data_IF_174415706791
#
_entry.id   IF_174415706791
#
_cell.length_a   1.000
_cell.length_b   1.000
_cell.length_c   1.000
_cell.angle_alpha   90.00
_cell.angle_beta   90.00
_cell.angle_gamma   90.00
#
_symmetry.space_group_name_H-M   'P 1'
#
loop_
_entity.id
_entity.type
_entity.pdbx_description
1 polymer ?
#
# COMPACT_ATOMS: atom_id res chain seq x y z
N UNK A 1 1.00 31.36 -4.05
CA UNK A 1 1.55 30.50 -2.93
C UNK A 1 0.52 29.76 -1.77
N UNK A 2 -0.25 28.90 -2.66
CA UNK A 2 -1.21 27.67 -2.18
C UNK A 2 -0.96 25.57 -1.17
N UNK A 3 -0.59 26.45 0.00
CA UNK A 3 -1.01 25.10 0.19
C UNK A 3 -2.32 24.16 -0.07
N UNK A 4 -2.37 23.43 -0.92
CA UNK A 4 -3.08 21.89 -1.18
C UNK A 4 -2.72 21.46 -0.06
N UNK A 5 -3.70 20.71 0.42
CA UNK A 5 -3.94 19.65 1.81
C UNK A 5 -4.21 18.26 0.68
N UNK A 6 -3.32 17.32 1.49
CA UNK A 6 -3.08 15.87 0.43
C UNK A 6 -4.66 15.05 0.85
N UNK A 7 -4.56 14.20 0.07
CA UNK A 7 -5.70 12.89 0.52
C UNK A 7 -5.24 11.91 1.18
N UNK A 8 -6.42 11.02 1.98
CA UNK A 8 -6.54 10.19 2.65
C UNK A 8 -5.40 9.32 2.90
N UNK A 9 -4.67 8.96 4.27
CA UNK A 9 -3.96 8.10 4.71
C UNK A 9 -4.19 7.61 6.40
N UNK A 10 -5.03 6.54 7.31
CA UNK A 10 -5.79 5.45 7.66
C UNK A 10 -5.58 3.51 6.69
N UNK A 11 -4.88 2.63 6.48
CA UNK A 11 -3.41 1.92 5.71
C UNK A 11 -2.18 1.20 7.00
N UNK A 12 -1.96 0.80 7.97
CA UNK A 12 -0.67 0.87 8.84
C UNK A 12 -0.66 -1.04 9.49
N UNK A 13 0.83 -1.70 9.80
CA UNK A 13 0.55 -3.57 9.86
C UNK A 13 1.33 -3.62 11.54
N UNK A 14 0.89 -4.94 11.80
CA UNK A 14 1.65 -5.45 13.07
C UNK A 14 1.38 -7.63 13.46
N UNK A 15 2.55 -8.51 13.93
CA UNK A 15 2.44 -9.48 14.44
C UNK A 15 4.03 -10.15 14.01
N UNK A 16 4.98 -10.97 15.23
CA UNK A 16 6.28 -11.40 14.82
C UNK A 16 6.39 -13.02 15.13
N UNK A 17 7.50 -13.38 15.33
CA UNK A 17 8.08 -14.87 16.41
C UNK A 17 8.28 -14.68 17.66
N UNK A 18 8.64 -15.38 18.01
CA UNK A 18 8.90 -15.68 19.72
C UNK A 18 9.81 -17.06 19.79
N UNK A 19 11.09 -17.49 20.42
CA UNK A 19 11.39 -18.55 21.27
C UNK A 19 12.04 -19.55 20.48
N UNK A 20 13.55 -19.85 19.50
CA UNK A 20 14.13 -20.47 19.92
C UNK A 20 15.78 -20.06 19.28
N UNK A 21 16.52 -19.82 20.60
CA UNK A 21 18.03 -20.32 20.67
C UNK A 21 18.99 -19.80 19.60
N UNK A 22 20.23 -19.38 19.87
CA UNK A 22 21.43 -19.36 19.88
C UNK A 22 22.03 -18.83 18.24
N UNK A 23 23.05 -18.68 17.75
CA UNK A 23 24.70 -17.67 18.28
C UNK A 23 24.75 -17.03 17.47
N UNK A 24 26.30 -16.37 17.92
CA UNK A 24 26.71 -15.05 17.92
C UNK A 24 27.86 -14.92 16.53
N UNK A 25 27.87 -13.46 16.31
CA UNK A 25 29.31 -12.27 15.83
C UNK A 25 29.57 -12.48 14.21
N UNK A 26 29.89 -11.09 14.29
CA UNK A 26 30.97 -10.75 12.98
C UNK A 26 30.42 -10.96 11.99
N UNK A 27 30.20 -9.88 11.13
CA UNK A 27 31.09 -8.60 10.58
C UNK A 27 32.05 -9.53 9.31
N UNK A 28 31.80 -9.11 8.50
CA UNK A 28 32.73 -8.03 8.15
C UNK A 28 32.15 -7.44 6.32
N UNK A 29 32.79 -6.28 5.79
CA UNK A 29 32.27 -5.34 4.57
C UNK A 29 32.79 -6.57 3.10
N UNK A 30 32.09 -6.52 2.24
CA UNK A 30 32.24 -6.84 0.87
C UNK A 30 33.75 -6.31 0.28
N UNK A 31 34.14 -6.36 -0.55
CA UNK A 31 33.72 -7.30 -1.74
C UNK A 31 34.76 -8.57 -2.43
N UNK A 32 33.75 -9.49 -3.42
CA UNK A 32 34.14 -9.91 -4.19
C UNK A 32 34.60 -11.23 -4.03
N UNK A 33 33.88 -11.87 -5.57
CA UNK A 33 34.23 -13.70 -5.72
C UNK A 33 34.59 -14.58 -4.75
N UNK A 34 33.42 -15.95 -5.00
CA UNK A 34 34.30 -17.19 -5.06
C UNK A 34 33.19 -18.21 -4.67
N UNK A 35 32.77 -19.18 -5.68
CA UNK A 35 32.25 -20.76 -5.64
C UNK A 35 31.47 -20.64 -4.39
N UNK A 36 29.85 -21.08 -4.73
CA UNK A 36 29.21 -22.06 -3.69
C UNK A 36 28.88 -22.26 -2.16
N UNK A 37 27.33 -22.12 -1.74
CA UNK A 37 27.00 -22.40 -1.19
C UNK A 37 25.39 -23.00 -1.14
N UNK A 38 24.90 -23.73 0.10
CA UNK A 38 23.67 -24.19 -0.11
C UNK A 38 22.46 -23.09 0.30
N UNK A 39 21.44 -22.95 -0.39
CA UNK A 39 20.45 -22.48 0.02
C UNK A 39 19.39 -23.01 0.98
N UNK A 40 19.36 -22.52 2.05
CA UNK A 40 18.52 -23.00 3.28
C UNK A 40 17.09 -21.91 3.30
N UNK A 41 16.32 -21.91 3.06
CA UNK A 41 14.97 -20.96 3.69
C UNK A 41 14.86 -21.12 4.55
N UNK A 42 14.90 -19.88 5.34
CA UNK A 42 14.20 -19.56 6.74
C UNK A 42 12.41 -18.78 6.33
N UNK A 43 11.87 -19.25 6.75
CA UNK A 43 10.46 -18.39 7.22
C UNK A 43 10.47 -16.98 7.28
N UNK A 44 9.66 -15.92 6.85
CA UNK A 44 9.71 -14.57 7.34
C UNK A 44 8.28 -13.83 7.53
N UNK A 45 8.29 -13.37 8.74
CA UNK A 45 7.36 -12.56 9.48
C UNK A 45 6.49 -11.50 8.63
N UNK A 46 4.74 -11.52 8.68
CA UNK A 46 4.43 -10.33 8.34
C UNK A 46 3.28 -10.12 9.11
N UNK A 47 1.87 -8.86 8.50
CA UNK A 47 1.31 -8.64 8.91
C UNK A 47 0.14 -6.99 9.00
N UNK A 48 -0.80 -7.78 8.18
CA UNK A 48 -2.05 -6.98 8.12
C UNK A 48 -2.56 -5.16 8.90
N UNK A 49 -3.57 -4.20 8.06
CA UNK A 49 -2.99 -2.85 7.89
C UNK A 49 -4.30 -1.65 8.33
N UNK A 50 -4.17 -0.58 8.54
CA UNK A 50 -4.93 0.69 8.38
C UNK A 50 -4.11 2.22 8.82
N UNK A 51 -3.57 3.73 8.56
CA UNK A 51 -3.05 4.54 6.99
C UNK A 51 -3.80 4.75 5.45
N UNK A 52 -5.26 4.88 4.88
CA UNK A 52 -6.60 6.47 4.41
C UNK A 52 -6.90 7.80 5.58
N UNK A 53 -6.68 8.79 5.73
CA UNK A 53 -5.89 10.12 6.83
C UNK A 53 -7.65 11.09 7.07
N UNK A 54 -7.49 11.59 8.16
CA UNK A 54 -8.20 12.63 8.41
C UNK A 54 -9.64 13.08 8.07
N UNK A 55 -10.42 13.25 9.22
CA UNK A 55 -12.00 13.38 8.92
C UNK A 55 -12.20 14.98 7.97
N UNK A 56 -11.32 15.79 7.75
CA UNK A 56 -11.24 16.62 6.35
C UNK A 56 -10.61 16.29 5.03
N UNK A 57 -11.11 15.52 4.43
CA UNK A 57 -11.22 15.16 3.38
C UNK A 57 -12.52 16.57 2.65
N UNK A 58 -12.00 17.17 2.01
CA UNK A 58 -12.52 18.66 1.34
C UNK A 58 -13.86 18.13 0.13
N UNK A 59 -13.62 16.78 -0.24
CA UNK A 59 -14.81 16.24 -0.86
C UNK A 59 -16.00 15.34 0.02
N UNK A 60 -15.20 14.59 0.52
CA UNK A 60 -15.74 13.54 1.53
C UNK A 60 -15.65 12.96 2.90
N UNK A 61 -16.01 14.28 3.84
CA UNK A 61 -15.99 14.53 5.16
C UNK A 61 -16.72 13.04 5.83
N UNK A 62 -15.61 12.60 6.85
CA UNK A 62 -15.91 11.23 7.37
C UNK A 62 -15.92 10.13 6.33
N UNK A 63 -15.40 9.84 5.38
CA UNK A 63 -15.14 8.77 4.20
C UNK A 63 -15.36 7.71 4.98
N UNK A 64 -14.26 7.73 5.81
CA UNK A 64 -14.37 6.04 6.79
C UNK A 64 -14.91 5.21 7.00
N UNK A 65 -15.70 6.16 8.07
CA UNK A 65 -17.03 5.86 8.88
C UNK A 65 -18.76 5.47 7.74
N UNK A 66 -18.44 6.21 6.57
CA UNK A 66 -19.66 5.79 5.82
C UNK A 66 -19.89 4.33 5.57
N UNK A 67 -21.12 4.08 5.84
CA UNK A 67 -21.93 2.61 6.08
C UNK A 67 -21.60 1.92 4.51
N UNK A 68 -21.07 0.83 4.15
CA UNK A 68 -21.39 -0.22 2.81
C UNK A 68 -22.21 -1.25 3.69
N UNK A 69 -23.36 -1.69 2.97
CA UNK A 69 -24.50 -2.62 3.10
C UNK A 69 -24.24 -2.68 5.09
N UNK A 70 -24.86 -1.59 5.23
CA UNK A 70 -24.51 -0.87 7.26
C UNK A 70 -23.39 -1.32 8.08
N UNK A 71 -22.45 -1.67 7.33
CA UNK A 71 -21.22 -1.73 8.21
C UNK A 71 -20.12 -0.26 8.04
N UNK A 72 -19.48 0.38 8.79
CA UNK A 72 -18.42 1.37 8.30
C UNK A 72 -17.28 0.49 7.36
N UNK A 73 -17.11 1.64 6.32
CA UNK A 73 -16.45 1.76 5.13
C UNK A 73 -14.66 0.55 5.67
N UNK A 74 -13.99 1.62 6.76
CA UNK A 74 -12.90 0.74 7.45
C UNK A 74 -13.30 -0.49 8.24
N UNK A 75 -14.21 -0.86 8.58
CA UNK A 75 -14.72 -2.50 8.99
C UNK A 75 -14.54 -3.17 7.62
N UNK A 76 -14.88 -3.00 6.70
CA UNK A 76 -15.26 -3.90 4.99
C UNK A 76 -14.04 -3.84 4.95
N UNK A 77 -12.94 -2.67 4.48
CA UNK A 77 -11.50 -3.01 4.45
C UNK A 77 -10.85 -3.84 5.92
N UNK A 78 -10.94 -3.88 6.60
CA UNK A 78 -10.31 -4.21 7.87
C UNK A 78 -10.68 -6.08 7.72
N UNK A 79 -12.06 -5.96 7.19
CA UNK A 79 -12.60 -7.70 7.27
C UNK A 79 -12.35 -8.54 6.16
N UNK A 80 -11.83 -7.60 5.47
CA UNK A 80 -11.41 -8.37 3.80
C UNK A 80 -9.43 -8.36 4.17
N UNK A 81 -9.15 -7.87 4.61
CA UNK A 81 -7.65 -7.73 5.11
C UNK A 81 -7.35 -8.86 6.49
N UNK A 82 -8.55 -9.33 6.84
CA UNK A 82 -8.20 -10.64 7.66
C UNK A 82 -8.44 -11.67 7.20
N UNK A 83 -8.25 -11.87 5.81
CA UNK A 83 -8.83 -13.08 5.16
C UNK A 83 -7.48 -13.34 4.22
N UNK A 84 -6.63 -12.44 4.28
CA UNK A 84 -5.53 -13.06 3.50
C UNK A 84 -4.40 -13.54 4.36
N UNK A 85 -3.44 -14.84 3.51
CA UNK A 85 -3.00 -16.11 3.99
C UNK A 85 -1.39 -15.77 4.69
N UNK A 86 -1.00 -14.37 4.20
CA UNK A 86 0.57 -13.89 4.24
C UNK A 86 0.66 -12.74 5.43
N UNK A 87 -0.25 -13.27 6.59
CA UNK A 87 -0.79 -12.32 7.22
C UNK A 87 -0.88 -12.93 8.71
N UNK A 88 -0.17 -11.70 9.38
CA UNK A 88 -0.34 -12.57 10.99
C UNK A 88 -0.83 -11.58 12.14
N UNK A 89 -1.43 -10.29 11.41
CA UNK A 89 -2.59 -10.34 12.58
C UNK A 89 -2.86 -8.51 11.89
N UNK A 90 -4.49 -8.31 11.78
CA UNK A 90 -4.71 -6.74 11.10
C UNK A 90 -5.32 -5.41 12.31
N UNK A 91 -4.01 -4.78 12.14
CA UNK A 91 -4.45 -3.50 13.40
C UNK A 91 -4.68 -2.21 12.48
N UNK A 92 -5.16 -1.14 13.33
CA UNK A 92 -5.85 0.10 12.50
C UNK A 92 -5.00 1.26 13.44
N UNK A 93 -4.40 2.49 12.39
CA UNK A 93 -3.43 3.60 13.11
C UNK A 93 -4.24 4.93 12.42
N UNK A 94 -4.34 5.66 13.35
CA UNK A 94 -5.29 6.34 13.34
C UNK A 94 -4.61 8.23 14.17
N UNK A 95 -5.13 9.50 13.96
CA UNK A 95 -4.74 10.41 14.60
C UNK A 95 -6.25 10.78 15.56
N UNK A 96 -7.31 10.27 14.89
CA UNK A 96 -8.66 10.59 14.76
C UNK A 96 -9.21 9.36 15.47
N UNK A 97 -10.20 10.09 17.20
CA UNK A 97 -9.92 8.95 18.19
C UNK A 97 -11.59 8.39 17.53
N UNK A 98 -12.41 8.98 17.13
CA UNK A 98 -13.91 8.69 16.60
C UNK A 98 -13.39 7.34 15.83
N UNK A 99 -12.47 7.19 14.63
CA UNK A 99 -12.14 5.85 14.32
C UNK A 99 -11.96 5.50 14.61
N UNK A 100 -10.71 5.47 16.12
CA UNK A 100 -10.59 4.19 16.90
C UNK A 100 -11.70 4.14 17.40
N UNK A 101 -12.45 4.84 18.20
CA UNK A 101 -13.51 4.08 18.61
C UNK A 101 -14.30 3.23 17.93
N UNK A 102 -14.49 3.45 16.80
CA UNK A 102 -15.28 2.97 15.97
C UNK A 102 -14.85 1.72 15.30
N UNK A 103 -13.39 1.53 15.29
CA UNK A 103 -12.49 0.04 14.84
C UNK A 103 -12.30 -0.70 16.20
N UNK A 104 -11.78 0.04 17.07
CA UNK A 104 -12.16 -1.35 18.36
C UNK A 104 -13.30 -1.61 18.70
N UNK A 105 -14.83 -0.67 18.42
CA UNK A 105 -15.99 -1.30 18.51
C UNK A 105 -16.44 -2.54 17.48
N UNK A 106 -15.73 -2.77 16.56
CA UNK A 106 -15.80 -4.24 15.48
C UNK A 106 -14.70 -5.40 16.02
N UNK A 107 -13.68 -4.95 17.31
CA UNK A 107 -13.03 -5.60 17.48
C UNK A 107 -11.08 -5.74 16.76
N UNK A 108 -11.01 -4.50 16.08
CA UNK A 108 -9.99 -4.25 15.62
C UNK A 108 -8.97 -3.68 16.80
N UNK A 109 -7.68 -4.14 16.87
CA UNK A 109 -6.62 -3.32 17.44
C UNK A 109 -6.18 -2.22 17.01
N UNK A 110 -6.31 -1.05 17.89
CA UNK A 110 -5.97 0.50 17.16
C UNK A 110 -4.95 1.00 17.87
N UNK A 111 -3.79 1.52 16.96
CA UNK A 111 -2.66 2.45 17.14
C UNK A 111 -2.71 4.26 17.32
N UNK A 112 -3.13 4.89 17.92
CA UNK A 112 -3.02 6.00 17.84
C UNK A 112 -1.94 6.89 17.22
N UNK A 113 -1.65 7.15 16.42
CA UNK A 113 -0.52 8.57 15.20
C UNK A 113 -0.77 9.67 15.47
N UNK A 114 0.21 10.29 14.80
CA UNK A 114 0.62 11.32 15.09
C UNK A 114 -0.28 12.49 13.83
N UNK A 115 -0.94 13.06 14.31
CA UNK A 115 -1.27 14.14 13.01
C UNK A 115 -0.21 14.90 12.03
N UNK A 116 0.99 14.89 12.65
CA UNK A 116 2.52 15.42 12.07
C UNK A 116 2.79 14.37 10.92
N UNK A 117 2.26 13.23 10.74
CA UNK A 117 2.88 12.16 9.80
C UNK A 117 1.99 12.66 8.76
N UNK A 118 3.77 12.78 7.71
CA UNK A 118 2.98 13.86 6.24
C UNK A 118 2.16 13.15 5.51
N UNK A 119 2.02 11.30 5.77
CA UNK A 119 2.00 10.97 4.77
C UNK A 119 1.36 9.67 5.01
N UNK A 120 0.99 8.37 3.97
CA UNK A 120 0.47 6.85 4.32
C UNK A 120 1.85 6.30 4.80
N UNK A 121 3.25 6.40 3.73
CA UNK A 121 4.14 5.49 4.73
C UNK A 121 5.00 6.17 6.03
N UNK A 122 4.82 7.26 6.24
CA UNK A 122 5.43 7.92 7.64
C UNK A 122 4.35 7.22 8.62
N UNK A 123 3.37 7.44 9.02
CA UNK A 123 2.36 6.67 9.78
C UNK A 123 2.37 5.43 9.99
N UNK A 124 2.61 4.59 8.48
CA UNK A 124 3.09 2.97 8.54
C UNK A 124 4.68 3.38 9.88
N UNK A 125 4.92 3.52 9.15
CA UNK A 125 6.56 3.81 10.18
C UNK A 125 6.39 4.11 11.83
N UNK A 126 5.80 5.08 11.95
CA UNK A 126 5.46 5.40 13.52
C UNK A 126 4.56 4.49 14.27
N UNK A 127 3.64 4.18 13.71
CA UNK A 127 2.91 3.02 14.39
C UNK A 127 3.33 1.78 14.40
N UNK A 128 4.70 1.32 13.46
CA UNK A 128 5.31 -0.13 13.48
C UNK A 128 6.47 0.21 14.64
N UNK A 129 6.93 1.75 14.78
CA UNK A 129 7.59 2.07 16.02
C UNK A 129 6.60 1.70 17.35
N UNK A 130 5.69 2.30 17.24
CA UNK A 130 5.07 2.16 18.83
C UNK A 130 3.99 0.81 18.81
N UNK A 131 3.98 -0.36 17.99
CA UNK A 131 4.28 -1.55 18.08
C UNK A 131 5.11 -2.52 19.17
N UNK A 132 6.23 -1.85 18.86
CA UNK A 132 7.82 -2.04 20.06
C UNK A 132 8.33 -4.12 19.31
N UNK A 133 7.32 -4.64 18.24
CA UNK A 133 7.51 -5.70 17.68
C UNK A 133 8.82 -5.47 16.60
N UNK A 134 9.04 -7.00 16.09
CA UNK A 134 10.04 -7.13 15.24
C UNK A 134 9.45 -7.69 13.83
N UNK A 135 9.68 -7.46 12.41
CA UNK A 135 8.78 -7.60 11.44
C UNK A 135 9.72 -7.84 10.22
N UNK A 136 9.57 -8.52 8.90
CA UNK A 136 10.22 -8.06 8.03
C UNK A 136 9.50 -7.36 6.88
N UNK A 137 8.12 -7.05 6.83
CA UNK A 137 7.66 -6.67 5.64
C UNK A 137 6.40 -5.71 6.03
N UNK A 138 6.28 -4.75 5.64
CA UNK A 138 4.84 -3.79 6.02
C UNK A 138 4.05 -3.71 4.50
N UNK A 139 3.11 -2.98 4.83
CA UNK A 139 2.21 -2.99 3.20
C UNK A 139 0.95 -2.21 3.53
N UNK A 140 1.04 -1.32 2.80
CA UNK A 140 -0.28 -0.39 2.58
C UNK A 140 -1.32 -0.76 2.13
N UNK A 141 -2.79 -0.40 2.40
CA UNK A 141 -4.00 -1.31 1.76
C UNK A 141 -4.70 0.08 2.15
N UNK A 142 -5.20 0.90 1.70
CA UNK A 142 -6.36 2.15 1.76
C UNK A 142 -7.41 1.62 2.12
N UNK A 143 -7.81 2.37 3.54
CA UNK A 143 -9.07 2.14 3.91
C UNK A 143 -10.49 2.10 3.74
N UNK A 144 -10.38 2.83 2.13
CA UNK A 144 -11.36 2.79 1.43
C UNK A 144 -11.06 2.11 0.10
N UNK A 145 -10.64 1.08 0.12
CA UNK A 145 -10.76 -0.35 -0.64
C UNK A 145 -11.43 -1.33 -0.32
N UNK A 146 -13.16 -0.97 0.28
CA UNK A 146 -13.80 -2.00 0.71
C UNK A 146 -14.09 -3.49 0.11
N UNK A 147 -13.33 -3.66 -1.15
CA UNK A 147 -13.38 -4.77 -2.22
C UNK A 147 -11.74 -5.13 -2.26
N UNK A 148 -10.93 -4.74 -1.67
CA UNK A 148 -9.77 -5.26 -1.88
C UNK A 148 -9.62 -6.93 -1.87
N UNK A 149 -9.07 -7.45 -2.47
CA UNK A 149 -8.99 -8.93 -2.72
C UNK A 149 -7.43 -9.52 -2.09
N UNK A 150 -8.04 -10.60 -0.64
CA UNK A 150 -6.87 -10.99 -0.09
C UNK A 150 -5.60 -11.34 -1.16
N UNK A 151 -5.75 -11.56 -2.25
CA UNK A 151 -4.96 -12.84 -3.18
C UNK A 151 -3.57 -11.29 -3.61
N UNK A 152 -4.25 -10.00 -3.22
CA UNK A 152 -3.63 -9.13 -4.57
C UNK A 152 -2.21 -8.63 -3.26
N UNK A 153 -3.21 -8.61 -1.60
CA UNK A 153 -2.18 -8.37 -1.05
C UNK A 153 -1.42 -9.52 -0.66
N UNK A 154 -1.30 -11.23 -0.79
CA UNK A 154 -0.53 -12.39 -0.70
C UNK A 154 0.08 -12.05 -1.80
N UNK A 155 0.01 -11.62 -2.44
CA UNK A 155 0.85 -11.34 -3.91
C UNK A 155 1.69 -10.44 -3.72
N UNK A 156 1.55 -9.15 -3.34
CA UNK A 156 2.55 -8.18 -3.00
C UNK A 156 3.47 -8.61 -1.83
N UNK A 157 3.18 -8.74 -0.78
CA UNK A 157 3.93 -9.80 -0.02
C UNK A 157 4.88 -10.64 -0.40
N UNK A 158 4.33 -11.49 -1.11
CA UNK A 158 5.16 -12.57 -1.81
C UNK A 158 6.23 -12.32 -2.86
N UNK A 159 6.06 -11.06 -4.02
CA UNK A 159 6.69 -10.48 -4.68
C UNK A 159 7.86 -9.85 -3.61
N UNK A 160 7.85 -9.13 -2.78
CA UNK A 160 8.35 -8.64 -2.09
C UNK A 160 9.70 -9.92 -1.80
N UNK A 161 9.07 -10.53 -0.57
CA UNK A 161 9.58 -11.88 0.06
C UNK A 161 10.79 -12.68 -1.33
N UNK A 162 10.54 -12.87 -2.29
CA UNK A 162 11.48 -13.25 -3.94
C UNK A 162 12.04 -11.84 -4.21
N UNK A 163 11.95 -11.01 -3.94
CA UNK A 163 13.02 -9.76 -4.82
C UNK A 163 13.52 -9.32 -3.51
N UNK A 164 14.83 -9.49 -2.82
CA UNK A 164 15.33 -9.03 -2.00
C UNK A 164 16.66 -7.98 -2.06
N UNK A 165 16.09 -7.37 -3.78
CA UNK A 165 17.25 -6.02 -4.41
C UNK A 165 16.25 -4.99 -4.46
N UNK A 166 14.70 -5.55 -4.04
CA UNK A 166 13.54 -4.13 -3.97
C UNK A 166 13.46 -4.24 -2.34
N UNK A 167 12.79 -2.77 -2.26
CA UNK A 167 12.36 -2.85 -0.82
C UNK A 167 10.96 -2.26 -0.67
N UNK A 168 10.15 -2.36 -2.05
CA UNK A 168 8.94 -2.28 -1.83
C UNK A 168 7.86 -3.30 -2.90
N UNK A 169 6.76 -3.61 -2.98
CA UNK A 169 6.11 -4.10 -3.83
C UNK A 169 4.90 -3.41 -4.00
N UNK A 170 4.37 -2.89 -5.14
CA UNK A 170 2.95 -2.70 -5.45
C UNK A 170 1.78 -3.41 -6.12
N UNK A 171 1.11 -3.82 -6.70
CA UNK A 171 -0.38 -4.44 -7.43
C UNK A 171 -0.51 -3.06 -8.97
N UNK A 172 -0.77 -3.41 -9.76
CA UNK A 172 -1.46 -2.83 -11.01
C UNK A 172 -2.44 -4.02 -11.78
N UNK A 173 -3.30 -3.15 -11.73
CA UNK A 173 -4.53 -3.77 -13.37
C UNK A 173 -3.77 -2.80 -14.55
N UNK A 174 -5.07 -3.58 -15.56
CA UNK A 174 -5.28 -3.34 -16.83
C UNK A 174 -5.88 -1.58 -16.40
N UNK A 175 -5.47 -0.29 -17.27
CA UNK A 175 -5.99 0.46 -17.02
C UNK A 175 -7.28 0.79 -18.61
N UNK A 176 -8.42 1.12 -17.57
CA UNK A 176 -9.27 0.82 -18.79
C UNK A 176 -9.02 2.29 -20.02
N UNK A 177 -9.89 2.21 -21.24
CA UNK A 177 -9.23 2.89 -21.88
C UNK A 177 -10.25 4.75 -21.83
N UNK A 178 -11.38 4.59 -21.24
CA UNK A 178 -11.97 5.78 -20.36
C UNK A 178 -11.07 6.57 -19.22
N UNK A 179 -10.48 5.61 -18.40
CA UNK A 179 -9.71 6.14 -17.47
C UNK A 179 -8.11 6.72 -17.68
N UNK A 180 -7.91 6.47 -19.41
CA UNK A 180 -6.49 6.97 -19.71
C UNK A 180 -6.39 8.62 -19.47
N UNK A 181 -7.33 9.70 -19.47
CA UNK A 181 -6.73 10.77 -19.22
C UNK A 181 -7.06 11.74 -17.75
N UNK A 182 -7.58 10.78 -17.20
CA UNK A 182 -8.04 10.97 -15.48
C UNK A 182 -6.42 10.77 -14.48
N UNK A 183 -6.41 12.25 -14.36
CA UNK A 183 -5.03 12.01 -13.36
C UNK A 183 -4.98 11.52 -11.96
N UNK A 184 -6.43 11.30 -11.58
CA UNK A 184 -6.17 10.54 -10.10
C UNK A 184 -6.02 8.82 -10.35
N UNK A 185 -6.37 8.52 -11.76
CA UNK A 185 -5.95 7.05 -12.07
C UNK A 185 -4.29 7.21 -12.43
N UNK A 186 -3.63 6.94 -11.37
CA UNK A 186 -1.80 7.01 -11.50
C UNK A 186 -1.56 5.63 -12.31
N UNK A 187 -1.04 6.23 -13.77
CA UNK A 187 -0.35 4.81 -14.74
C UNK A 187 0.95 4.16 -13.70
N UNK A 188 1.61 3.22 -14.28
CA UNK A 188 2.82 2.73 -14.12
C UNK A 188 3.29 2.13 -15.13
N UNK A 189 4.69 2.07 -15.48
CA UNK A 189 5.41 1.87 -16.45
C UNK A 189 6.49 0.61 -15.86
N UNK A 190 7.23 -0.65 -16.35
CA UNK A 190 7.38 -1.65 -15.71
C UNK A 190 8.40 -2.26 -16.68
N UNK A 191 9.54 -2.69 -15.66
CA UNK A 191 10.57 -3.58 -17.15
C UNK A 191 10.18 -4.75 -17.46
N UNK A 192 10.90 -5.33 -17.76
CA UNK A 192 10.48 -7.21 -18.59
C UNK A 192 10.87 -7.47 -16.76
N UNK A 193 11.34 -7.12 -15.85
CA UNK A 193 11.18 -8.28 -14.88
C UNK A 193 10.42 -7.91 -13.89
N UNK A 194 9.80 -7.40 -13.68
CA UNK A 194 8.72 -6.55 -12.83
C UNK A 194 8.62 -5.53 -11.75
N UNK A 195 9.97 -5.04 -12.21
CA UNK A 195 10.33 -3.91 -11.06
C UNK A 195 9.58 -2.59 -11.86
N UNK A 196 9.10 -1.55 -11.03
CA UNK A 196 8.86 0.09 -11.46
C UNK A 196 9.38 0.65 -12.26
N UNK A 197 9.46 0.92 -13.32
CA UNK A 197 10.56 2.29 -14.07
C UNK A 197 9.98 4.05 -13.56
N UNK A 198 8.47 3.78 -13.60
CA UNK A 198 7.80 5.09 -13.05
C UNK A 198 6.67 4.93 -13.05
N UNK A 199 5.51 6.31 -12.23
CA UNK A 199 4.68 6.35 -12.32
C UNK A 199 4.14 8.09 -12.53
N UNK A 200 3.27 8.00 -12.97
CA UNK A 200 2.53 9.23 -13.42
C UNK A 200 1.03 9.26 -13.29
N UNK A 201 0.46 10.70 -13.11
CA UNK A 201 -0.85 10.91 -13.68
C UNK A 201 -0.97 11.10 -14.93
N UNK A 202 0.07 11.52 -15.73
CA UNK A 202 -0.13 11.41 -17.29
C UNK A 202 -0.28 10.39 -17.47
N UNK A 203 -0.63 10.18 -18.90
CA UNK A 203 -0.74 8.88 -19.88
C UNK A 203 0.43 8.33 -19.97
N UNK A 204 1.19 7.20 -19.51
CA UNK A 204 2.64 6.63 -19.93
C UNK A 204 2.28 5.29 -20.36
N UNK A 205 3.20 4.71 -21.05
CA UNK A 205 3.66 5.14 -21.86
C UNK A 205 2.94 5.76 -22.94
N UNK A 206 3.92 7.08 -23.01
CA UNK A 206 3.18 8.31 -24.35
C UNK A 206 3.03 7.58 -26.01
N UNK A 207 2.65 7.57 -27.20
CA UNK A 207 3.22 6.80 -28.06
C UNK A 207 2.84 8.40 -29.59
N UNK A 208 3.91 7.97 -30.50
CA UNK A 208 4.04 9.28 -31.75
C UNK A 208 2.98 9.15 -32.43
N UNK A 209 1.51 8.58 -32.28
CA UNK A 209 0.30 9.13 -32.41
C UNK A 209 -0.16 10.06 -31.55
N UNK A 210 0.09 10.37 -30.44
CA UNK A 210 -0.55 11.09 -29.65
C UNK A 210 -1.84 10.88 -29.08
N UNK A 211 -2.63 9.17 -29.17
CA UNK A 211 -4.03 8.87 -29.09
C UNK A 211 -3.69 7.57 -27.99
N UNK A 212 -4.41 7.65 -27.19
CA UNK A 212 -4.42 5.74 -26.41
C UNK A 212 -4.58 4.96 -27.72
N UNK A 213 -3.34 4.16 -27.45
CA UNK A 213 -3.87 2.97 -28.33
C UNK A 213 -4.68 1.96 -27.33
N UNK A 214 -5.79 1.48 -27.45
CA UNK A 214 -6.59 0.17 -27.38
C UNK A 214 -6.32 -1.08 -27.19
N UNK A 215 -5.06 -1.32 -27.72
CA UNK A 215 -4.06 -2.66 -27.72
C UNK A 215 -3.08 -2.90 -27.16
N UNK A 216 -3.23 -1.51 -26.16
CA UNK A 216 -1.52 -1.31 -25.41
C UNK A 216 -1.79 -1.88 -23.76
N UNK A 217 -1.51 -2.25 -23.26
CA UNK A 217 -2.30 -3.03 -21.87
C UNK A 217 -1.44 -1.79 -21.29
N UNK A 218 -1.83 -0.22 -21.22
CA UNK A 218 -1.76 0.25 -20.01
C UNK A 218 -1.88 -0.32 -18.20
N UNK A 219 -1.16 0.07 -17.31
CA UNK A 219 -1.43 -0.36 -16.08
C UNK A 219 -1.35 0.88 -15.25
N UNK A 220 -2.55 0.73 -14.83
CA UNK A 220 -3.25 1.22 -13.64
C UNK A 220 -2.89 0.69 -11.96
N UNK A 221 -2.05 1.92 -11.49
CA UNK A 221 -1.39 1.74 -9.84
C UNK A 221 -2.73 1.76 -9.17
N UNK A 222 -2.53 -0.01 -8.17
CA UNK A 222 -3.86 -0.04 -6.84
C UNK A 222 -3.67 0.63 -5.73
N UNK A 223 -2.84 1.65 -5.51
CA UNK A 223 -2.56 2.54 -3.92
C UNK A 223 -1.93 1.61 -2.74
N UNK A 224 -2.12 -0.06 -2.55
CA UNK A 224 -1.75 -0.84 -2.02
C UNK A 224 0.20 -1.33 -2.09
N UNK A 225 1.12 -1.12 -1.67
CA UNK A 225 2.26 -1.14 -1.50
C UNK A 225 2.73 -1.62 0.02
N UNK A 226 3.59 -3.10 -0.38
CA UNK A 226 4.56 -3.55 0.34
C UNK A 226 5.71 -2.78 0.10
N UNK A 227 6.44 -3.04 1.55
CA UNK A 227 7.74 -2.32 1.76
C UNK A 227 8.47 -2.81 2.76
N UNK A 228 9.85 -3.68 2.72
CA UNK A 228 10.96 -3.81 3.83
C UNK A 228 11.04 -2.94 4.79
N UNK A 229 10.98 -3.80 6.12
CA UNK A 229 10.41 -3.06 7.88
C UNK A 229 11.93 -1.98 8.13
N UNK A 230 13.42 -1.81 7.05
CA UNK A 230 14.17 -1.39 7.42
C UNK A 230 14.26 -0.50 6.67
N UNK A 231 14.28 0.04 5.06
CA UNK A 231 13.64 1.20 4.55
C UNK A 231 12.46 1.68 4.72
N UNK A 232 11.34 1.09 5.18
CA UNK A 232 10.30 2.14 6.00
C UNK A 232 10.84 2.60 7.23
N UNK A 233 11.76 2.66 7.72
CA UNK A 233 12.39 3.49 8.96
C UNK A 233 13.25 4.82 8.56
N UNK A 234 13.82 4.22 7.45
CA UNK A 234 14.85 5.40 6.42
C UNK A 234 14.05 6.28 5.67
N UNK A 235 12.65 5.98 5.35
CA UNK A 235 11.54 6.35 4.50
C UNK A 235 11.78 8.38 4.83
N UNK A 236 11.34 8.41 5.98
CA UNK A 236 10.70 9.80 7.17
C UNK A 236 12.17 10.17 6.51
N UNK A 237 13.24 9.78 7.28
CA UNK A 237 14.69 10.69 6.54
C UNK A 237 14.87 10.78 5.22
N UNK A 238 14.50 10.55 4.04
CA UNK A 238 14.64 10.88 3.06
C UNK A 238 14.54 12.10 2.93
N UNK A 239 15.15 13.24 2.11
CA UNK A 239 14.38 14.32 1.68
C UNK A 239 13.41 14.23 0.45
N UNK A 240 12.11 15.40 0.42
CA UNK A 240 11.20 15.06 -0.81
C UNK A 240 12.02 15.54 -2.19
N UNK A 241 11.78 14.47 -2.99
CA UNK A 241 12.07 14.71 -4.36
C UNK A 241 11.83 15.95 -5.34
N UNK A 242 11.92 16.16 -6.29
CA UNK A 242 11.29 16.71 -7.49
C UNK A 242 10.55 16.29 -8.09
N UNK A 243 10.13 14.72 -8.46
CA UNK A 243 9.34 13.89 -9.28
C UNK A 243 8.17 13.80 -8.45
N UNK A 244 8.63 13.05 -7.26
CA UNK A 244 7.36 12.80 -5.86
C UNK A 244 6.72 14.56 -5.59
N UNK A 245 7.39 15.29 -5.76
CA UNK A 245 6.77 16.61 -5.34
C UNK A 245 5.42 17.15 -6.72
N UNK A 246 6.03 16.98 -7.79
CA UNK A 246 5.13 17.67 -9.22
C UNK A 246 3.71 16.54 -9.31
N UNK A 247 4.67 15.19 -9.30
CA UNK A 247 3.14 14.74 -9.55
C UNK A 247 2.27 14.35 -8.43
N UNK A 248 2.58 14.26 -7.15
CA UNK A 248 2.02 14.35 -5.80
C UNK A 248 1.91 12.74 -5.84
N UNK A 249 3.08 12.52 -5.78
CA UNK A 249 2.88 10.97 -5.69
C UNK A 249 3.96 10.34 -4.46
N UNK A 250 3.66 9.46 -3.14
CA UNK A 250 4.63 9.18 -2.53
C UNK A 250 6.26 8.29 -3.37
N UNK A 251 5.50 7.24 -3.95
CA UNK A 251 6.04 5.97 -4.54
C UNK A 251 7.35 6.44 -5.23
N UNK A 252 7.35 8.15 -5.81
CA UNK A 252 8.60 8.16 -6.41
C UNK A 252 9.83 8.68 -5.90
N UNK A 253 9.29 9.25 -4.64
CA UNK A 253 10.40 9.17 -3.48
C UNK A 253 11.13 7.93 -3.55
N UNK A 254 10.66 7.24 -3.43
CA UNK A 254 11.07 5.90 -3.54
C UNK A 254 12.80 5.82 -4.80
N UNK A 255 11.85 5.92 -5.96
CA UNK A 255 12.97 5.73 -7.18
C UNK A 255 13.72 6.51 -6.99
N UNK A 256 13.41 7.85 -7.07
CA UNK A 256 14.45 9.03 -7.33
C UNK A 256 15.75 8.57 -6.41
N UNK A 257 15.67 8.14 -5.00
CA UNK A 257 16.24 7.97 -4.55
C UNK A 257 17.01 6.33 -4.63
N UNK A 258 17.18 5.91 -5.77
CA UNK A 258 17.74 4.82 -6.15
C UNK A 258 17.11 3.29 -5.96
N UNK A 259 16.36 3.75 -5.15
CA UNK A 259 15.65 2.05 -4.66
C UNK A 259 15.31 1.43 -5.56
N UNK A 260 14.68 0.23 -5.78
CA UNK A 260 13.99 -0.88 -6.81
C UNK A 260 12.55 -1.23 -6.14
N UNK A 261 11.32 -1.37 -6.71
CA UNK A 261 10.16 -1.23 -6.61
C UNK A 261 9.64 -2.47 -7.03
N UNK A 262 9.54 -3.74 -7.12
CA UNK A 262 8.42 -4.77 -7.67
C UNK A 262 7.34 -4.29 -7.87
N UNK A 263 6.48 -4.92 -9.11
CA UNK A 263 5.19 -4.41 -9.53
C UNK A 263 4.37 -6.05 -10.04
N UNK A 264 3.07 -6.49 -9.22
CA UNK A 264 2.70 -7.82 -9.93
C UNK A 264 1.55 -7.03 -10.58
N UNK A 265 1.34 -8.06 -11.86
CA UNK A 265 0.27 -7.34 -12.41
C UNK A 265 -0.90 -8.67 -11.84
N UNK A 266 -2.56 -7.85 -11.40
CA UNK A 266 -3.45 -8.77 -11.06
C UNK A 266 -4.81 -8.17 -12.03
N UNK A 267 -5.95 -9.60 -11.95
CA UNK A 267 -6.96 -8.78 -12.60
C UNK A 267 -8.06 -8.51 -11.91
N UNK A 268 -7.88 -7.41 -11.61
CA UNK A 268 -8.82 -6.01 -10.40
C UNK A 268 -9.46 -5.27 -11.14
N UNK A 269 -10.68 -5.20 -10.41
CA UNK A 269 -11.25 -3.58 -11.05
C UNK A 269 -11.36 -3.03 -9.81
N UNK A 270 -10.14 -1.86 -10.19
CA UNK A 270 -10.08 -0.51 -9.68
C UNK A 270 -11.01 -0.06 -8.76
N UNK A 271 -11.90 -0.17 -7.74
CA UNK A 271 -13.14 -0.31 -6.99
C UNK A 271 -12.99 0.62 -5.56
N UNK A 272 -11.98 1.59 -5.85
CA UNK A 272 -12.20 2.22 -4.81
C UNK A 272 -12.89 3.41 -4.42
N UNK A 273 -13.82 3.95 -3.01
CA UNK A 273 -15.01 4.97 -2.90
C UNK A 273 -14.07 6.02 -3.27
N UNK A 274 -13.85 7.16 -3.86
CA UNK A 274 -13.54 8.56 -3.45
C UNK A 274 -15.08 9.64 -3.48
N UNK A 275 -15.98 9.33 -4.14
CA UNK A 275 -16.75 9.79 -3.84
C UNK A 275 -18.43 9.24 -3.84
N UNK A 276 -19.07 10.14 -3.19
CA UNK A 276 -20.43 9.46 -2.61
C UNK A 276 -21.44 8.14 -3.31
N UNK A 277 -21.16 8.94 -4.64
CA UNK A 277 -21.66 8.06 -6.05
C UNK A 277 -21.06 6.57 -5.89
N UNK A 278 -19.86 6.81 -5.35
CA UNK A 278 -19.22 5.42 -5.57
C UNK A 278 -19.63 4.31 -4.73
N UNK A 279 -20.45 4.69 -3.77
CA UNK A 279 -20.74 3.95 -2.58
C UNK A 279 -21.73 3.34 -3.05
N UNK A 280 -22.78 3.52 -4.04
CA UNK A 280 -23.53 2.91 -4.28
C UNK A 280 -23.55 1.63 -5.45
N UNK A 281 -22.43 2.16 -6.46
CA UNK A 281 -21.60 1.25 -7.06
C UNK A 281 -21.00 0.00 -6.52
N UNK A 282 -20.17 0.33 -5.44
CA UNK A 282 -19.65 -0.71 -4.29
C UNK A 282 -20.57 -1.53 -3.97
N UNK A 283 -21.84 -1.07 -3.36
CA UNK A 283 -22.95 -2.07 -2.66
C UNK A 283 -23.38 -2.65 -3.39
N UNK A 284 -23.75 -2.98 -4.83
CA UNK A 284 -24.20 -2.68 -6.12
C UNK A 284 -23.07 -4.25 -6.43
N UNK A 285 -22.10 -3.94 -6.63
CA UNK A 285 -20.93 -4.90 -6.75
C UNK A 285 -20.33 -6.18 -5.68
N UNK A 286 -20.90 -5.72 -3.92
CA UNK A 286 -20.87 -6.77 -3.22
C UNK A 286 -21.89 -7.28 -3.21
N UNK A 287 -23.23 -7.16 -3.31
CA UNK A 287 -24.79 -7.42 -3.87
C UNK A 287 -24.45 -8.83 -4.74
N UNK A 288 -24.13 -8.56 -5.95
CA UNK A 288 -23.31 -9.42 -7.06
C UNK A 288 -22.61 -10.51 -7.16
N UNK A 289 -21.47 -9.95 -6.17
CA UNK A 289 -20.42 -10.70 -5.48
C UNK A 289 -20.59 -11.59 -3.81
N UNK A 290 -22.14 -11.54 -3.48
CA UNK A 290 -22.74 -12.21 -2.52
C UNK A 290 -21.36 -11.90 -1.12
N UNK A 291 -20.91 -10.69 -1.29
CA UNK A 291 -20.31 -9.95 -0.15
C UNK A 291 -21.32 -9.39 0.88
N UNK A 292 -21.39 -10.24 2.02
CA UNK A 292 -21.97 -9.83 3.07
C UNK A 292 -21.58 -8.61 4.22
#
# INVERSE_FOLDING_TARGET
MQKKFDAPSISVLAIPPEESAFALLRLDCYPRHGAGAHYESSYRSRLPINTLTRFASSRFQGKPLVHILGKPMIQRTWERAKLATTLDNVVVATDDEKIAECCRGFGADVIMTSESCRNGTERCNEALLKLQKKYDIVVNIQGDEPLIEPEIIDGIVKSLQGAPDAVFSTAVTSLKPEDAHDPNRVKCVVDNYGYAIYFSRGLIPFNKSGKVNPNFPYLLHLGIQSYDTKFLRIYPELPPTPLQLEEDLEQLKVLENGYKMKVIKVNHDAHGVDTPEDVEKIESLMRQRNIS
#
